data_IF_527064203168
#
_entry.id   IF_527064203168
#
_cell.length_a   1.000
_cell.length_b   1.000
_cell.length_c   1.000
_cell.angle_alpha   90.00
_cell.angle_beta   90.00
_cell.angle_gamma   90.00
#
_symmetry.space_group_name_H-M   'P 1'
#
loop_
_entity.id
_entity.type
_entity.pdbx_description
1 polymer ?
#
# COMPACT_ATOMS: atom_id res chain seq x y z
N UNK A 1 -25.17 -16.18 -20.77
CA UNK A 1 -24.12 -16.24 -21.23
C UNK A 1 -23.15 -15.32 -21.02
N UNK A 2 -22.30 -15.06 -20.65
CA UNK A 2 -20.81 -13.96 -20.46
C UNK A 2 -21.04 -13.23 -20.18
N UNK A 3 -20.60 -11.71 -19.42
CA UNK A 3 -19.46 -12.00 -19.08
C UNK A 3 -18.89 -11.22 -17.26
N UNK A 4 -18.28 -12.31 -16.98
CA UNK A 4 -17.78 -11.87 -15.70
C UNK A 4 -16.64 -10.63 -15.68
N UNK A 5 -17.13 -9.32 -15.24
CA UNK A 5 -16.61 -8.15 -15.11
C UNK A 5 -16.40 -7.70 -14.01
N UNK A 6 -16.21 -7.41 -13.37
CA UNK A 6 -15.92 -6.48 -12.20
C UNK A 6 -14.37 -6.26 -11.17
N UNK A 7 -14.15 -4.92 -10.52
CA UNK A 7 -13.96 -3.69 -11.71
C UNK A 7 -12.41 -3.46 -11.32
N UNK A 8 -11.97 -3.03 -13.23
CA UNK A 8 -10.68 -2.30 -13.06
C UNK A 8 -10.87 -1.28 -12.12
N UNK A 9 -10.54 -0.53 -11.00
CA UNK A 9 -10.47 0.64 -10.44
C UNK A 9 -9.13 0.89 -10.87
N UNK A 10 -8.85 1.53 -11.77
CA UNK A 10 -7.96 2.08 -12.62
C UNK A 10 -7.91 3.22 -11.68
N UNK A 11 -6.94 3.29 -10.84
CA UNK A 11 -5.73 4.20 -10.30
C UNK A 11 -5.62 5.53 -11.13
N UNK A 12 -6.46 6.60 -10.83
CA UNK A 12 -5.81 7.68 -11.23
C UNK A 12 -5.99 9.03 -9.89
N UNK A 13 -4.67 9.72 -9.14
CA UNK A 13 -3.89 9.83 -8.54
C UNK A 13 -4.40 10.88 -7.63
N UNK A 14 -4.17 10.26 -6.05
CA UNK A 14 -3.32 10.75 -4.99
C UNK A 14 -2.05 10.60 -4.99
N UNK A 15 -1.31 11.51 -4.82
CA UNK A 15 -0.18 11.15 -5.41
C UNK A 15 0.92 11.30 -4.84
N UNK A 16 0.82 10.94 -3.37
CA UNK A 16 2.09 10.74 -2.97
C UNK A 16 2.17 9.47 -1.92
N UNK A 17 1.08 8.90 -1.40
CA UNK A 17 1.43 7.45 -0.87
C UNK A 17 0.31 6.46 -1.41
N UNK A 18 0.32 5.16 -1.77
CA UNK A 18 -0.15 4.23 -2.22
C UNK A 18 -0.25 3.44 -1.57
N UNK A 19 -0.64 2.28 -1.91
CA UNK A 19 -0.67 0.78 -0.78
C UNK A 19 0.68 -0.04 -1.77
N UNK A 20 1.61 -0.46 -0.59
CA UNK A 20 2.56 -0.72 -1.36
C UNK A 20 3.03 -1.88 -0.50
N UNK A 21 3.71 -3.28 -1.07
CA UNK A 21 3.87 -4.60 -0.75
C UNK A 21 5.54 -3.98 -0.41
N UNK A 22 5.77 -4.21 0.70
CA UNK A 22 7.30 -4.15 1.37
C UNK A 22 7.54 -5.84 1.85
N UNK A 23 8.93 -6.28 1.91
CA UNK A 23 9.23 -7.05 2.70
C UNK A 23 9.73 -6.66 4.53
N UNK A 24 9.27 -7.39 5.07
CA UNK A 24 9.62 -7.42 6.48
C UNK A 24 11.34 -7.59 6.54
N UNK A 25 12.03 -6.71 7.10
CA UNK A 25 13.78 -6.75 7.19
C UNK A 25 13.58 -7.97 8.35
N UNK A 26 13.27 -8.23 9.31
CA UNK A 26 13.10 -9.26 10.26
C UNK A 26 13.17 -10.95 9.63
N UNK A 27 12.02 -10.80 8.75
CA UNK A 27 11.90 -12.28 7.86
C UNK A 27 11.83 -12.23 6.59
N UNK A 28 11.34 -11.30 6.06
CA UNK A 28 11.88 -11.49 4.87
C UNK A 28 10.02 -11.14 4.17
N UNK A 29 9.40 -12.01 4.97
CA UNK A 29 7.63 -11.77 4.48
C UNK A 29 7.37 -10.53 3.80
N UNK A 30 6.36 -10.65 2.45
CA UNK A 30 5.96 -9.58 1.91
C UNK A 30 4.59 -9.36 2.78
N UNK A 31 3.99 -8.47 2.60
CA UNK A 31 2.92 -7.29 3.30
C UNK A 31 2.81 -6.26 2.81
N UNK A 32 1.48 -6.19 2.49
CA UNK A 32 0.92 -4.45 2.32
C UNK A 32 0.85 -3.30 3.29
N UNK A 33 2.08 -2.64 3.07
CA UNK A 33 1.89 -1.37 3.81
C UNK A 33 1.03 -0.25 3.46
N UNK A 34 -0.14 -0.01 4.13
CA UNK A 34 -1.05 0.69 3.49
C UNK A 34 -1.13 1.82 3.90
N UNK A 35 -1.31 2.95 3.09
CA UNK A 35 -1.41 4.62 2.89
C UNK A 35 -1.46 5.07 4.40
N UNK A 36 -2.74 4.19 4.96
CA UNK A 36 -2.78 4.85 6.58
C UNK A 36 -1.74 4.83 7.17
N UNK A 37 -1.08 3.71 7.28
CA UNK A 37 0.25 3.50 7.98
C UNK A 37 1.37 4.18 7.54
N UNK A 38 1.31 4.53 5.91
CA UNK A 38 2.78 5.27 5.52
C UNK A 38 2.39 6.58 6.14
N UNK A 39 0.89 7.72 6.59
CA UNK A 39 0.96 8.86 6.61
C UNK A 39 0.76 8.83 8.02
N UNK A 40 0.41 7.51 8.96
CA UNK A 40 1.06 7.84 9.90
C UNK A 40 2.28 8.10 10.61
N UNK A 41 3.11 6.80 10.07
CA UNK A 41 4.58 6.97 10.26
C UNK A 41 5.45 8.21 10.06
N UNK A 42 4.54 8.83 9.01
CA UNK A 42 5.20 10.26 8.66
C UNK A 42 4.48 11.13 9.42
N UNK A 43 3.58 11.41 10.15
CA UNK A 43 3.06 12.19 10.47
C UNK A 43 3.55 11.99 12.51
N UNK A 44 4.18 10.75 12.76
CA UNK A 44 4.89 10.46 13.81
C UNK A 44 6.17 10.90 13.83
N UNK A 45 6.54 11.24 12.97
CA UNK A 45 8.23 10.77 12.77
C UNK A 45 8.75 9.74 12.82
N UNK A 46 8.72 8.50 12.94
CA UNK A 46 9.10 6.98 12.61
C UNK A 46 9.11 7.02 11.85
N UNK A 47 10.69 6.46 11.25
CA UNK A 47 11.47 6.52 10.40
C UNK A 47 11.80 4.96 10.37
N UNK A 48 11.45 3.86 9.68
CA UNK A 48 11.78 2.46 9.95
C UNK A 48 13.33 2.68 9.66
N UNK A 49 14.18 2.73 10.59
CA UNK A 49 15.70 1.96 10.39
C UNK A 49 16.06 0.71 10.48
#
# INVERSE_FOLDING_TARGET
MSDNQRPELSTEPASDFQDRSISCIDCGEQFVWSIGEQVFFTDKGLRNE
#
